data_IF_243119954333
#
_entry.id   IF_243119954333
#
_cell.length_a   1.000
_cell.length_b   1.000
_cell.length_c   1.000
_cell.angle_alpha   90.00
_cell.angle_beta   90.00
_cell.angle_gamma   90.00
#
_symmetry.space_group_name_H-M   'P 1'
#
loop_
_entity.id
_entity.type
_entity.pdbx_description
1 polymer ?
#
# COMPACT_ATOMS: atom_id res chain seq x y z
N UNK A 1 -25.16 29.11 0.60
CA UNK A 1 -24.08 28.23 0.64
C UNK A 1 -24.19 27.16 1.62
N UNK A 2 -24.33 25.50 1.15
CA UNK A 2 -24.83 24.59 1.84
C UNK A 2 -23.77 24.05 2.22
N UNK A 3 -22.89 24.10 3.43
CA UNK A 3 -22.10 23.22 4.33
C UNK A 3 -22.25 22.04 3.92
N UNK A 4 -21.33 21.22 3.59
CA UNK A 4 -21.91 19.34 3.57
C UNK A 4 -21.98 19.38 4.91
N UNK A 5 -22.77 18.51 5.75
CA UNK A 5 -22.52 17.92 7.13
C UNK A 5 -21.47 17.40 7.47
N UNK A 6 -20.53 17.43 8.34
CA UNK A 6 -19.34 16.68 8.69
C UNK A 6 -19.46 15.21 8.62
N UNK A 7 -20.71 14.40 9.20
CA UNK A 7 -20.98 13.39 8.80
C UNK A 7 -20.94 12.29 7.19
N UNK A 8 -21.19 13.46 6.32
CA UNK A 8 -21.75 13.28 5.15
C UNK A 8 -20.42 12.77 4.62
N UNK A 9 -19.17 14.32 4.99
CA UNK A 9 -17.65 14.07 4.39
C UNK A 9 -16.98 12.73 4.96
N UNK A 10 -17.30 12.44 6.69
CA UNK A 10 -16.73 11.04 7.00
C UNK A 10 -17.42 10.10 5.95
N UNK A 11 -18.54 9.97 5.98
CA UNK A 11 -19.17 8.85 4.91
C UNK A 11 -18.30 8.54 3.49
N UNK A 12 -18.63 9.94 2.75
CA UNK A 12 -17.76 10.03 1.54
C UNK A 12 -16.19 9.74 1.75
N UNK A 13 -15.35 9.97 2.58
CA UNK A 13 -14.28 9.70 2.78
C UNK A 13 -13.94 7.82 3.16
N UNK A 14 -14.71 7.79 3.97
CA UNK A 14 -14.90 6.58 3.93
C UNK A 14 -15.24 5.59 2.64
N UNK A 15 -16.25 5.96 1.90
CA UNK A 15 -16.35 5.27 1.26
C UNK A 15 -15.26 5.16 -0.39
N UNK A 16 -14.78 6.55 -0.43
CA UNK A 16 -13.43 6.74 -1.43
C UNK A 16 -12.42 5.41 -0.90
N UNK A 17 -12.47 5.44 0.17
CA UNK A 17 -11.20 4.49 0.24
C UNK A 17 -11.19 2.96 0.73
N UNK A 18 -12.86 2.29 0.42
CA UNK A 18 -13.03 0.84 0.57
C UNK A 18 -13.98 0.78 -1.02
N UNK A 19 -14.88 1.83 -1.72
CA UNK A 19 -15.01 1.18 -3.39
C UNK A 19 -13.65 0.45 -3.81
N UNK A 20 -12.72 0.99 -3.82
CA UNK A 20 -11.25 0.60 -5.02
C UNK A 20 -11.10 -0.44 -4.50
N UNK A 21 -11.11 -0.85 -3.41
CA UNK A 21 -11.05 -2.60 -2.76
C UNK A 21 -12.03 -2.97 -3.29
N UNK A 22 -13.42 -3.14 -2.60
CA UNK A 22 -14.61 -3.51 -3.39
C UNK A 22 -14.26 -3.70 -4.89
N UNK A 23 -13.64 -2.88 -5.86
CA UNK A 23 -13.72 -3.17 -7.31
C UNK A 23 -12.75 -3.92 -7.22
N UNK A 24 -11.25 -3.89 -6.59
CA UNK A 24 -10.44 -5.34 -6.98
C UNK A 24 -10.96 -6.01 -6.55
N UNK A 25 -11.75 -6.53 -5.41
CA UNK A 25 -11.59 -7.81 -4.66
C UNK A 25 -13.05 -8.34 -6.11
N UNK A 26 -13.88 -7.52 -6.91
CA UNK A 26 -14.97 -7.95 -7.66
C UNK A 26 -14.53 -8.03 -8.73
N UNK A 27 -13.35 -7.33 -9.60
CA UNK A 27 -12.62 -7.87 -10.98
C UNK A 27 -11.85 -9.60 -10.28
N UNK A 28 -11.01 -9.85 -8.91
CA UNK A 28 -10.48 -10.58 -8.44
C UNK A 28 -11.53 -12.09 -8.77
N UNK A 29 -12.76 -12.12 -8.67
CA UNK A 29 -13.48 -12.62 -8.21
C UNK A 29 -14.40 -13.16 -9.98
N UNK A 30 -14.56 -12.04 -10.92
CA UNK A 30 -14.78 -11.98 -11.90
C UNK A 30 -13.66 -13.33 -12.98
N UNK A 31 -12.06 -12.57 -12.53
CA UNK A 31 -11.18 -13.39 -13.52
C UNK A 31 -11.52 -14.71 -12.98
N UNK A 32 -10.91 -15.10 -11.91
CA UNK A 32 -11.18 -16.20 -10.90
C UNK A 32 -11.64 -17.20 -10.73
N UNK A 33 -12.78 -16.68 -11.37
CA UNK A 33 -14.15 -17.83 -11.49
C UNK A 33 -14.49 -18.66 -10.08
N UNK A 34 -13.88 -18.18 -9.04
CA UNK A 34 -13.78 -18.90 -7.40
C UNK A 34 -14.72 -18.76 -6.51
N UNK A 35 -15.06 -19.18 -5.18
CA UNK A 35 -15.82 -18.86 -4.52
C UNK A 35 -15.29 -17.69 -3.54
N UNK A 36 -16.83 -16.88 -3.41
CA UNK A 36 -16.00 -15.50 -2.25
C UNK A 36 -15.73 -15.95 -1.50
N UNK A 37 -15.77 -16.92 -0.40
CA UNK A 37 -15.07 -16.63 0.74
C UNK A 37 -13.59 -17.33 0.87
N UNK A 38 -12.84 -18.48 -0.46
CA UNK A 38 -11.62 -18.43 -0.40
C UNK A 38 -11.01 -17.58 -1.06
N UNK A 39 -11.84 -16.11 -2.08
CA UNK A 39 -11.37 -15.45 -2.59
C UNK A 39 -10.88 -13.92 -1.50
N UNK A 40 -11.95 -13.86 -0.50
CA UNK A 40 -11.75 -12.88 0.30
C UNK A 40 -10.32 -12.97 1.44
N UNK A 41 -10.29 -14.72 1.96
CA UNK A 41 -9.44 -15.03 2.78
C UNK A 41 -7.94 -14.53 1.89
N UNK A 42 -7.79 -14.86 0.74
CA UNK A 42 -6.94 -14.87 0.03
C UNK A 42 -6.32 -13.09 -0.78
N UNK A 43 -7.66 -12.40 -0.76
CA UNK A 43 -7.34 -11.01 -1.05
C UNK A 43 -7.04 -10.56 0.66
N UNK A 44 -7.49 -10.63 1.82
CA UNK A 44 -7.40 -10.05 3.21
C UNK A 44 -5.89 -10.44 3.26
N UNK A 45 -4.92 -11.31 3.77
CA UNK A 45 -3.51 -12.09 3.55
C UNK A 45 -2.84 -11.15 2.32
N UNK A 46 -3.28 -11.43 1.38
CA UNK A 46 -2.42 -10.14 0.61
C UNK A 46 -2.29 -8.89 1.44
N UNK A 47 -3.85 -8.33 1.35
CA UNK A 47 -4.30 -7.00 1.86
C UNK A 47 -2.86 -6.50 3.35
N UNK A 48 -2.86 -7.79 3.55
CA UNK A 48 -2.36 -7.37 5.33
C UNK A 48 -0.71 -7.62 4.88
N UNK A 49 -0.32 -8.16 4.12
CA UNK A 49 1.32 -8.76 4.01
C UNK A 49 1.93 -7.19 3.20
N UNK A 50 0.42 -6.30 2.10
CA UNK A 50 1.22 -5.05 1.53
C UNK A 50 1.57 -3.99 2.48
N UNK A 51 0.13 -4.07 3.78
CA UNK A 51 0.05 -3.26 4.51
C UNK A 51 1.18 -3.07 5.43
N UNK A 52 1.61 -4.17 6.12
CA UNK A 52 3.02 -4.35 6.43
C UNK A 52 4.40 -3.82 5.85
N UNK A 53 4.56 -4.43 4.79
CA UNK A 53 5.63 -3.41 3.99
C UNK A 53 5.38 -2.16 3.59
N UNK A 54 3.95 -1.42 3.11
CA UNK A 54 4.30 -0.42 3.05
C UNK A 54 4.85 0.86 4.61
N UNK A 55 4.19 0.12 5.28
CA UNK A 55 4.47 0.72 6.69
C UNK A 55 5.72 0.72 7.19
N UNK A 56 6.65 -0.13 6.33
CA UNK A 56 7.81 -0.71 6.77
C UNK A 56 8.33 0.26 6.22
N UNK A 57 8.24 0.24 4.57
CA UNK A 57 9.00 1.41 3.81
C UNK A 57 8.45 3.07 4.10
N UNK A 58 7.58 3.03 4.71
CA UNK A 58 7.29 4.80 4.97
C UNK A 58 7.92 5.21 6.07
N UNK A 59 7.94 3.76 7.13
CA UNK A 59 8.72 3.87 8.55
C UNK A 59 10.44 4.17 8.23
N UNK A 60 10.95 3.32 6.69
CA UNK A 60 12.37 3.45 6.49
C UNK A 60 12.33 5.15 6.37
N UNK A 61 11.43 5.23 4.94
CA UNK A 61 11.79 6.92 4.48
C UNK A 61 11.69 7.92 5.46
N UNK A 62 10.68 7.74 6.11
CA UNK A 62 10.59 8.50 7.58
C UNK A 62 11.88 8.20 8.40
N UNK A 63 12.61 7.48 8.57
CA UNK A 63 14.27 7.63 9.56
C UNK A 63 15.16 8.20 8.64
N UNK A 64 15.33 7.91 7.27
CA UNK A 64 15.88 8.51 6.30
C UNK A 64 16.09 10.16 6.12
N UNK A 65 14.67 10.18 6.05
CA UNK A 65 14.28 11.97 5.45
C UNK A 65 14.47 12.80 6.97
N UNK A 66 13.33 12.02 8.43
CA UNK A 66 13.17 12.60 9.28
C UNK A 66 14.65 12.60 10.43
N UNK A 67 15.91 12.27 9.96
CA UNK A 67 17.45 12.40 10.40
C UNK A 67 18.00 13.75 10.38
N UNK A 68 17.50 14.03 9.08
CA UNK A 68 18.03 15.36 7.79
C UNK A 68 17.31 16.88 8.52
N UNK A 69 15.68 16.74 9.35
CA UNK A 69 15.37 17.85 10.19
C UNK A 69 15.04 17.40 11.70
N UNK A 70 15.86 18.36 12.31
CA UNK A 70 15.63 18.39 13.97
C UNK A 70 14.57 18.08 13.90
N UNK A 71 14.07 16.82 14.15
CA UNK A 71 13.02 16.06 14.89
C UNK A 71 11.61 16.08 14.44
N UNK A 72 10.90 14.87 13.71
CA UNK A 72 9.69 14.52 14.36
C UNK A 72 9.86 12.66 14.57
N UNK A 73 10.11 12.29 16.24
CA UNK A 73 10.07 11.29 16.56
C UNK A 73 8.66 10.98 16.78
N UNK A 74 7.58 11.88 17.21
CA UNK A 74 5.81 11.29 16.67
C UNK A 74 5.64 10.38 15.32
N UNK A 75 5.55 10.43 14.48
CA UNK A 75 4.86 10.04 13.28
C UNK A 75 6.32 8.31 13.34
N UNK A 76 7.56 8.58 13.45
CA UNK A 76 8.00 7.74 13.36
C UNK A 76 7.67 6.20 14.45
N UNK A 77 7.34 6.84 15.70
CA UNK A 77 6.92 5.84 16.29
C UNK A 77 5.33 5.40 16.12
N UNK A 78 4.70 6.04 15.39
CA UNK A 78 3.37 6.15 14.86
C UNK A 78 3.27 4.65 13.72
N UNK A 79 4.54 4.60 13.01
CA UNK A 79 4.67 4.16 12.05
C UNK A 79 5.25 2.71 12.46
N UNK A 80 6.37 2.70 13.40
CA UNK A 80 6.60 1.69 13.81
C UNK A 80 5.69 1.07 14.54
N UNK A 81 4.73 1.64 15.65
CA UNK A 81 3.13 0.94 15.91
C UNK A 81 2.62 0.18 14.88
N UNK A 82 2.63 0.75 13.89
CA UNK A 82 1.83 0.25 12.27
C UNK A 82 2.25 -1.06 11.83
N UNK A 83 3.86 -0.60 12.04
CA UNK A 83 4.58 -2.17 11.33
C UNK A 83 4.44 -3.10 12.70
N UNK A 84 4.83 -3.21 13.64
CA UNK A 84 4.48 -4.05 15.13
C UNK A 84 2.84 -4.16 14.92
N UNK A 85 1.82 -3.46 14.45
CA UNK A 85 0.65 -4.21 14.45
C UNK A 85 0.06 -5.40 13.07
N UNK A 86 0.90 -4.55 11.96
CA UNK A 86 1.09 -5.35 10.65
C UNK A 86 1.59 -6.72 11.06
N UNK A 87 2.41 -7.13 11.69
CA UNK A 87 3.45 -8.33 11.97
C UNK A 87 2.31 -9.13 13.03
N UNK A 88 1.63 -8.62 14.19
CA UNK A 88 1.30 -8.85 15.09
C UNK A 88 0.05 -9.93 14.68
N UNK A 89 -1.02 -8.67 13.75
CA UNK A 89 -2.14 -9.59 12.35
C UNK A 89 -1.60 -10.63 12.12
N UNK A 90 -0.34 -10.63 11.43
CA UNK A 90 0.02 -11.36 10.40
C UNK A 90 0.58 -12.83 11.12
N UNK A 91 0.50 -12.94 12.34
CA UNK A 91 1.36 -13.71 13.57
C UNK A 91 0.03 -14.36 13.75
N UNK A 92 -1.01 -13.49 14.46
CA UNK A 92 -2.07 -13.80 14.75
C UNK A 92 -3.21 -14.50 13.52
N UNK A 93 -3.27 -14.03 12.54
CA UNK A 93 -4.23 -15.20 11.69
C UNK A 93 -3.22 -16.36 11.09
N UNK A 94 -1.92 -16.25 11.09
CA UNK A 94 -1.15 -17.53 10.81
C UNK A 94 -1.83 -18.50 12.39
N UNK A 95 -1.54 -17.96 13.33
CA UNK A 95 -1.79 -19.15 14.38
C UNK A 95 -3.41 -19.17 14.75
N UNK A 96 -4.54 -19.01 13.83
CA UNK A 96 -5.37 -19.30 14.23
C UNK A 96 -5.86 -20.61 13.10
N UNK A 97 -5.05 -20.82 12.22
CA UNK A 97 -5.18 -22.28 11.66
C UNK A 97 -6.04 -21.88 10.72
N UNK A 98 -7.13 -21.44 9.81
CA UNK A 98 -8.27 -21.26 9.21
C UNK A 98 -8.32 -20.35 8.14
N UNK A 99 -6.76 -19.19 8.16
CA UNK A 99 -6.63 -18.13 6.95
C UNK A 99 -5.79 -18.93 5.59
N UNK A 100 -6.10 -20.48 6.08
CA UNK A 100 -5.18 -20.98 5.24
C UNK A 100 -5.71 -22.70 4.74
N UNK A 101 -7.36 -22.84 4.84
CA UNK A 101 -7.72 -24.00 3.96
C UNK A 101 -8.00 -23.63 2.17
N UNK A 102 -6.58 -23.99 1.85
CA UNK A 102 -7.02 -25.00 0.91
C UNK A 102 -5.96 -26.06 2.06
N UNK A 103 -6.73 -27.23 2.09
CA UNK A 103 -6.97 -27.99 2.99
C UNK A 103 -5.74 -29.16 2.69
N UNK A 104 -4.64 -28.44 2.57
CA UNK A 104 -3.44 -29.31 2.15
C UNK A 104 -1.96 -28.92 2.32
N UNK A 105 -1.68 -27.58 2.91
CA UNK A 105 -0.85 -27.11 3.04
C UNK A 105 -0.11 -26.45 4.15
N UNK A 106 1.24 -27.80 4.00
CA UNK A 106 2.09 -27.57 5.42
C UNK A 106 2.45 -26.09 5.78
N UNK A 107 2.76 -25.58 6.38
CA UNK A 107 3.61 -24.12 7.34
C UNK A 107 4.25 -23.63 6.20
N UNK A 108 5.05 -24.58 6.19
CA UNK A 108 6.20 -23.97 5.05
C UNK A 108 6.09 -23.42 3.87
N UNK A 109 4.52 -24.01 3.04
CA UNK A 109 3.91 -23.73 1.83
C UNK A 109 3.46 -22.38 1.93
N UNK A 110 3.10 -21.89 3.09
CA UNK A 110 2.27 -20.96 3.45
C UNK A 110 3.66 -19.89 3.39
N UNK A 111 4.26 -20.16 4.10
CA UNK A 111 5.59 -19.30 4.18
C UNK A 111 6.14 -18.83 2.75
N UNK A 112 6.28 -19.67 2.16
CA UNK A 112 6.37 -19.68 0.65
C UNK A 112 5.82 -18.51 -0.46
N UNK A 113 4.11 -18.66 -0.07
CA UNK A 113 3.39 -18.49 -0.90
C UNK A 113 3.64 -17.00 -0.09
N UNK A 114 3.72 -16.88 1.01
CA UNK A 114 3.78 -14.94 1.50
C UNK A 114 4.55 -14.59 0.74
N UNK A 115 6.09 -15.31 0.70
CA UNK A 115 7.41 -14.75 0.27
C UNK A 115 7.39 -14.76 -1.09
N UNK A 116 6.76 -15.60 -1.85
CA UNK A 116 6.51 -15.05 -3.15
C UNK A 116 5.62 -13.92 -3.88
N UNK A 117 4.56 -13.46 -2.91
CA UNK A 117 3.63 -12.99 -3.06
C UNK A 117 4.19 -11.22 -2.10
N UNK A 118 5.06 -11.69 -1.69
CA UNK A 118 6.27 -10.86 -0.82
C UNK A 118 7.01 -10.14 -2.36
N UNK A 119 7.53 -10.89 -2.74
CA UNK A 119 8.45 -10.54 -4.54
C UNK A 119 7.63 -9.84 -5.16
N UNK A 120 6.88 -10.36 -5.64
CA UNK A 120 5.79 -10.17 -6.58
C UNK A 120 5.33 -8.70 -5.97
N UNK A 121 5.16 -7.97 -5.13
CA UNK A 121 4.67 -6.96 -4.25
C UNK A 121 5.42 -5.99 -4.48
N UNK A 122 6.69 -6.03 -4.42
CA UNK A 122 7.95 -5.07 -4.76
C UNK A 122 8.50 -5.21 -5.82
N UNK A 123 8.03 -5.95 -6.88
CA UNK A 123 8.44 -5.66 -8.12
C UNK A 123 7.49 -4.73 -8.51
N UNK A 124 5.93 -5.02 -8.08
CA UNK A 124 5.25 -3.68 -8.58
C UNK A 124 4.85 -2.56 -7.91
N UNK A 125 5.64 -2.69 -6.85
CA UNK A 125 6.36 -1.13 -6.38
C UNK A 125 7.37 -0.28 -7.33
N UNK A 126 8.41 -1.44 -7.63
CA UNK A 126 9.51 -1.27 -8.39
C UNK A 126 9.31 -0.52 -9.45
N UNK A 127 8.05 -1.32 -10.18
CA UNK A 127 7.62 -0.83 -11.47
C UNK A 127 6.77 1.01 -11.36
N UNK A 128 5.88 0.68 -10.02
CA UNK A 128 5.33 2.19 -9.93
C UNK A 128 7.02 3.45 -9.70
N UNK A 129 8.17 2.81 -9.07
CA UNK A 129 8.30 3.97 -8.70
C UNK A 129 9.47 4.11 -10.38
N UNK A 130 9.20 3.22 -11.57
CA UNK A 130 9.80 3.89 -12.63
C UNK A 130 8.84 4.55 -13.40
N UNK A 131 7.71 4.20 -13.67
CA UNK A 131 6.32 5.09 -14.10
C UNK A 131 6.38 6.32 -13.36
N UNK A 132 6.66 6.85 -12.23
CA UNK A 132 6.35 7.49 -11.85
C UNK A 132 7.57 8.75 -11.91
N UNK A 133 9.00 8.09 -11.96
CA UNK A 133 10.36 8.93 -12.19
C UNK A 133 9.96 9.19 -13.29
N UNK A 134 9.27 8.20 -14.55
CA UNK A 134 9.69 8.71 -15.97
C UNK A 134 8.77 9.35 -16.24
N UNK A 135 7.62 9.65 -15.49
CA UNK A 135 6.58 10.79 -15.66
C UNK A 135 7.20 12.17 -15.36
N UNK A 136 7.65 12.26 -14.33
CA UNK A 136 8.31 13.20 -13.67
C UNK A 136 9.46 13.71 -14.32
N UNK A 137 10.18 13.11 -14.90
CA UNK A 137 11.00 13.51 -15.91
C UNK A 137 10.71 13.87 -17.47
N UNK A 138 9.72 13.55 -17.54
CA UNK A 138 9.09 13.68 -19.05
C UNK A 138 7.92 15.41 -19.11
N UNK A 139 7.82 15.38 -17.41
CA UNK A 139 7.32 16.46 -16.94
C UNK A 139 7.98 17.74 -17.07
N UNK A 140 9.39 17.28 -16.83
CA UNK A 140 10.08 18.45 -16.36
C UNK A 140 10.67 19.19 -17.72
N UNK A 141 11.22 17.56 -18.64
CA UNK A 141 11.78 18.15 -19.87
C UNK A 141 10.58 18.74 -21.12
N UNK A 142 9.30 18.82 -20.47
CA UNK A 142 8.58 19.06 -21.58
C UNK A 142 8.04 21.07 -21.23
N UNK A 143 9.03 21.35 -20.17
CA UNK A 143 8.50 22.74 -19.56
C UNK A 143 8.80 23.79 -20.40
N UNK A 144 7.91 24.71 -20.64
CA UNK A 144 8.70 25.80 -21.62
C UNK A 144 9.80 26.41 -21.71
N UNK A 145 10.41 26.74 -22.77
CA UNK A 145 11.69 27.37 -23.03
C UNK A 145 11.61 28.55 -22.43
N UNK A 146 12.15 28.68 -21.25
CA UNK A 146 13.02 29.78 -20.40
C UNK A 146 13.49 31.04 -21.38
N UNK A 147 13.12 32.17 -22.12
CA UNK A 147 13.41 33.21 -23.02
C UNK A 147 14.35 33.83 -22.03
N UNK A 148 15.37 33.65 -21.64
CA UNK A 148 16.13 34.59 -20.81
C UNK A 148 16.14 35.91 -20.92
N UNK A 149 15.92 37.31 -21.19
CA UNK A 149 16.04 38.09 -21.45
C UNK A 149 17.01 39.35 -20.35
N UNK A 150 18.13 38.73 -21.38
CA UNK A 150 19.02 40.41 -20.84
C UNK A 150 18.91 40.99 -21.08
N UNK A 151 18.93 42.11 -19.96
CA UNK A 151 18.90 43.16 -20.45
C UNK A 151 20.28 44.38 -20.08
N UNK A 152 20.62 44.26 -21.15
CA UNK A 152 21.95 44.91 -21.49
C UNK A 152 21.58 46.49 -20.50
N UNK A 153 22.45 46.62 -19.48
CA UNK A 153 22.85 47.57 -18.68
C UNK A 153 24.27 48.51 -19.19
#
# INVERSE_FOLDING_TARGET
>A
MNDPSPNRSLGRLGLLVVLPLLVILGLIMWLSNSSLEGTLIRFTNALLTSFTLFSFMLLLTLFVYGDARKRPYAPLIGMLMSVLLGLGLTLFFLAQGELLMEDNGSVRAQALSNTIRFGTTIIGLGLAVVIVAGTLFASLMNGPNRTIHFEEE
#
